data_IF_359555028371
#
_entry.id   IF_359555028371
#
_cell.length_a   1.000
_cell.length_b   1.000
_cell.length_c   1.000
_cell.angle_alpha   90.00
_cell.angle_beta   90.00
_cell.angle_gamma   90.00
#
_symmetry.space_group_name_H-M   'P 1'
#
loop_
_entity.id
_entity.type
_entity.pdbx_description
1 polymer ?
#
# COMPACT_ATOMS: atom_id res chain seq x y z
N UNK A 1 -47.91 50.31 10.81
CA UNK A 1 -46.66 50.00 10.38
C UNK A 1 -45.42 49.83 11.26
N UNK A 2 -45.76 48.69 11.54
CA UNK A 2 -44.15 48.30 12.80
C UNK A 2 -42.91 48.39 11.75
N UNK A 3 -42.00 49.37 12.25
CA UNK A 3 -40.12 48.96 12.09
C UNK A 3 -39.70 47.51 12.69
N UNK A 4 -39.15 46.92 11.28
CA UNK A 4 -38.24 45.80 12.02
C UNK A 4 -37.09 46.04 12.43
N UNK A 5 -36.31 45.56 13.40
CA UNK A 5 -34.61 46.07 13.36
C UNK A 5 -33.74 45.24 12.83
N UNK A 6 -32.88 46.19 12.20
CA UNK A 6 -31.63 45.55 11.47
C UNK A 6 -30.93 44.53 12.41
N UNK A 7 -31.31 43.28 12.14
CA UNK A 7 -30.27 42.76 13.30
C UNK A 7 -28.95 42.14 12.40
N UNK A 8 -27.71 42.57 12.83
CA UNK A 8 -26.23 42.64 12.70
C UNK A 8 -26.03 41.15 13.00
N UNK A 9 -26.03 40.28 11.55
CA UNK A 9 -25.48 39.41 11.56
C UNK A 9 -23.48 38.94 11.89
N UNK A 10 -23.11 38.89 13.37
CA UNK A 10 -22.11 38.38 13.47
C UNK A 10 -21.61 37.02 12.26
N UNK A 11 -21.01 37.00 11.41
CA UNK A 11 -20.34 36.24 10.74
C UNK A 11 -19.16 35.58 11.74
N UNK A 12 -19.17 34.72 12.09
CA UNK A 12 -18.15 33.92 12.95
C UNK A 12 -17.56 33.11 11.56
N UNK A 13 -16.43 33.98 11.52
CA UNK A 13 -15.11 32.71 10.65
C UNK A 13 -14.69 31.48 11.21
N UNK A 14 -15.20 30.42 11.35
CA UNK A 14 -14.60 29.07 11.93
C UNK A 14 -13.19 29.13 11.01
N UNK A 15 -12.14 29.13 11.53
CA UNK A 15 -11.02 29.05 10.99
C UNK A 15 -11.00 27.98 11.15
N UNK A 16 -11.35 27.07 10.25
CA UNK A 16 -10.29 25.44 10.62
C UNK A 16 -9.21 25.63 10.06
N UNK A 17 -8.37 25.33 11.41
CA UNK A 17 -7.16 24.48 11.34
C UNK A 17 -6.73 23.47 10.36
N UNK A 18 -6.01 23.79 9.41
CA UNK A 18 -5.75 22.19 9.05
C UNK A 18 -5.41 21.34 9.62
N UNK A 19 -5.53 19.87 9.73
CA UNK A 19 -5.03 19.05 10.84
C UNK A 19 -3.76 18.76 10.46
N UNK A 20 -2.47 19.12 11.12
CA UNK A 20 -1.45 18.83 9.86
C UNK A 20 -1.09 17.01 10.13
N UNK A 21 -0.94 16.89 8.50
CA UNK A 21 -1.17 15.80 8.57
C UNK A 21 0.42 15.02 8.74
N UNK A 22 0.10 13.48 9.23
CA UNK A 22 1.32 13.00 10.30
C UNK A 22 2.28 12.67 9.10
N UNK A 23 3.23 13.49 8.96
CA UNK A 23 4.52 13.80 7.88
C UNK A 23 5.78 12.97 8.42
N UNK A 24 5.92 11.58 7.85
CA UNK A 24 7.01 10.98 8.38
C UNK A 24 8.30 10.98 7.59
N UNK A 25 9.83 11.32 8.21
CA UNK A 25 10.82 11.37 7.99
C UNK A 25 11.59 9.94 7.52
N UNK A 26 10.76 9.30 8.32
CA UNK A 26 11.51 7.49 7.40
C UNK A 26 10.29 6.04 7.73
N UNK A 27 10.81 5.87 7.07
CA UNK A 27 9.71 4.25 6.30
C UNK A 27 9.50 3.39 8.01
N UNK A 28 10.80 3.38 8.49
CA UNK A 28 10.34 2.59 9.99
C UNK A 28 9.49 3.57 10.84
N UNK A 29 9.94 4.78 11.35
CA UNK A 29 8.76 5.91 11.81
C UNK A 29 7.15 5.48 11.05
N UNK A 30 6.91 5.47 9.72
CA UNK A 30 5.50 5.59 9.75
C UNK A 30 5.17 4.05 9.74
N UNK A 31 5.96 2.77 9.47
CA UNK A 31 5.81 1.52 9.95
C UNK A 31 5.14 1.34 11.24
N UNK A 32 5.99 1.46 12.25
CA UNK A 32 5.53 1.93 13.82
C UNK A 32 4.64 2.35 14.04
N UNK A 33 4.28 3.75 13.48
CA UNK A 33 2.67 4.25 13.96
C UNK A 33 1.98 3.79 13.08
N UNK A 34 1.80 3.20 12.13
CA UNK A 34 0.94 2.43 11.25
C UNK A 34 0.66 1.17 11.59
N UNK A 35 1.56 0.39 12.67
CA UNK A 35 1.33 -0.36 13.47
C UNK A 35 0.89 -0.49 14.73
N UNK A 36 1.35 0.73 15.48
CA UNK A 36 0.60 0.56 16.28
C UNK A 36 -1.05 1.31 16.36
N UNK A 37 -1.25 1.87 15.28
CA UNK A 37 -3.06 2.25 15.07
C UNK A 37 -3.31 1.42 14.68
N UNK A 38 -2.67 -0.06 13.76
CA UNK A 38 -3.75 -1.35 13.32
C UNK A 38 -4.93 -1.70 14.37
N UNK A 39 -5.71 -1.66 14.14
CA UNK A 39 -7.67 -1.83 14.19
C UNK A 39 -7.39 -3.84 14.25
N UNK A 40 -8.45 -4.10 15.40
CA UNK A 40 -8.85 -5.53 15.42
C UNK A 40 -9.29 -6.23 14.09
N UNK A 41 -9.93 -5.36 13.32
CA UNK A 41 -10.77 -5.17 12.13
C UNK A 41 -9.38 -5.09 11.17
N UNK A 42 -8.53 -4.96 10.97
CA UNK A 42 -7.64 -4.47 9.73
C UNK A 42 -7.32 -5.69 9.61
N UNK A 43 -7.70 -6.04 7.93
CA UNK A 43 -7.27 -7.19 6.76
C UNK A 43 -5.92 -6.79 6.12
N UNK A 44 -5.40 -7.65 5.92
CA UNK A 44 -4.24 -8.00 4.44
C UNK A 44 -4.98 -7.18 3.80
N UNK A 45 -4.04 -6.72 2.57
CA UNK A 45 -4.33 -6.12 1.32
C UNK A 45 -5.24 -6.92 0.05
N UNK A 46 -4.27 -8.15 -0.27
CA UNK A 46 -4.13 -8.63 -0.94
C UNK A 46 -5.32 -10.22 -0.48
N UNK A 47 -4.93 -10.27 0.21
CA UNK A 47 -5.94 -12.01 0.88
C UNK A 47 -7.03 -11.36 1.63
N UNK A 48 -6.85 -10.38 2.52
CA UNK A 48 -8.06 -10.02 3.33
C UNK A 48 -8.02 -11.05 4.66
N UNK A 49 -6.67 -11.71 5.12
CA UNK A 49 -6.36 -12.23 6.05
C UNK A 49 -6.04 -10.72 7.57
N UNK A 50 -7.01 -11.96 8.72
CA UNK A 50 -7.03 -10.75 9.66
C UNK A 50 -5.24 -10.98 9.91
N UNK A 51 -5.21 -9.79 10.95
CA UNK A 51 -4.04 -9.61 11.50
C UNK A 51 -3.86 -9.53 13.10
N UNK A 52 -3.58 -10.65 14.06
CA UNK A 52 -2.88 -10.68 15.46
C UNK A 52 -1.28 -9.84 15.68
N UNK A 53 -1.06 -10.15 16.79
CA UNK A 53 0.15 -9.60 17.17
C UNK A 53 0.63 -10.80 18.23
N UNK A 54 1.86 -10.87 17.68
CA UNK A 54 2.76 -12.02 18.59
C UNK A 54 3.98 -11.18 19.00
N UNK A 55 4.41 -10.88 20.25
CA UNK A 55 4.87 -9.55 20.67
C UNK A 55 5.23 -8.25 19.84
N UNK A 56 6.59 -8.37 19.23
CA UNK A 56 6.42 -6.73 17.93
C UNK A 56 6.08 -7.21 16.76
N UNK A 57 5.69 -8.85 16.50
CA UNK A 57 5.19 -9.14 15.27
C UNK A 57 3.99 -8.86 14.72
N UNK A 58 3.62 -8.80 13.79
CA UNK A 58 2.33 -8.86 13.29
C UNK A 58 2.15 -9.99 12.49
N UNK A 59 1.20 -11.12 12.77
CA UNK A 59 1.07 -12.48 12.39
C UNK A 59 -0.28 -12.38 11.51
N UNK A 60 -0.64 -13.14 10.06
CA UNK A 60 -1.48 -13.44 9.40
C UNK A 60 -2.24 -14.18 9.98
N UNK A 61 -3.54 -14.41 10.40
CA UNK A 61 -4.78 -15.19 10.75
C UNK A 61 -5.01 -15.90 9.34
N UNK A 62 -4.48 -17.27 9.15
CA UNK A 62 -4.42 -17.26 7.64
C UNK A 62 -5.81 -18.53 7.37
N UNK A 63 -6.30 -18.72 8.28
CA UNK A 63 -7.64 -20.14 8.51
C UNK A 63 -8.52 -19.39 8.57
N UNK A 64 -8.30 -17.82 8.20
CA UNK A 64 -10.04 -17.24 8.40
C UNK A 64 -10.05 -17.00 6.81
N UNK A 65 -9.18 -16.45 6.08
CA UNK A 65 -8.92 -16.29 4.50
C UNK A 65 -8.30 -17.49 3.63
N UNK A 66 -8.18 -18.81 3.91
CA UNK A 66 -7.47 -19.91 3.51
C UNK A 66 -6.38 -19.40 2.82
N UNK A 67 -5.43 -18.36 2.97
CA UNK A 67 -4.28 -18.89 3.01
C UNK A 67 -2.90 -19.67 2.66
N UNK A 68 -2.57 -19.94 1.70
CA UNK A 68 -1.42 -21.11 2.04
C UNK A 68 -0.36 -20.90 1.12
N UNK A 69 0.55 -21.10 2.13
CA UNK A 69 2.43 -20.52 1.13
C UNK A 69 2.64 -21.50 -0.12
N UNK A 70 3.01 -20.28 -0.93
CA UNK A 70 3.44 -21.15 -2.42
C UNK A 70 4.65 -21.63 -2.36
N UNK A 71 5.75 -21.17 -1.17
CA UNK A 71 7.10 -21.75 -1.02
C UNK A 71 7.04 -21.97 0.80
N UNK A 72 6.90 -22.91 1.46
CA UNK A 72 6.76 -23.15 2.51
C UNK A 72 8.05 -22.94 2.78
N UNK A 73 8.91 -24.46 2.32
CA UNK A 73 10.37 -24.33 2.57
C UNK A 73 11.18 -22.97 1.84
N UNK A 74 12.19 -22.70 1.97
CA UNK A 74 13.22 -22.32 1.02
C UNK A 74 13.94 -23.27 0.45
N UNK A 75 15.19 -22.47 -0.47
CA UNK A 75 15.87 -23.16 -0.97
C UNK A 75 16.97 -24.22 -0.37
N UNK A 76 17.04 -23.73 0.74
CA UNK A 76 17.85 -23.73 1.54
C UNK A 76 17.54 -24.87 2.85
N UNK A 77 16.34 -25.63 2.66
CA UNK A 77 15.48 -26.24 3.50
C UNK A 77 15.01 -25.68 4.76
N UNK A 78 14.77 -24.28 4.66
CA UNK A 78 14.43 -23.52 5.95
C UNK A 78 12.88 -23.44 5.88
N UNK A 79 11.98 -23.31 6.93
CA UNK A 79 11.03 -22.31 6.70
C UNK A 79 11.01 -21.03 6.13
N UNK A 80 10.07 -20.90 5.24
CA UNK A 80 10.17 -19.55 4.55
C UNK A 80 9.26 -18.78 6.12
N UNK A 81 10.08 -18.07 6.30
CA UNK A 81 9.97 -17.13 7.20
C UNK A 81 8.60 -15.66 7.01
N UNK A 82 8.88 -15.38 5.73
CA UNK A 82 7.61 -14.68 5.33
C UNK A 82 6.61 -15.19 5.15
N UNK A 83 6.30 -16.29 5.03
CA UNK A 83 4.61 -17.01 5.46
C UNK A 83 3.88 -16.88 6.46
N UNK A 84 4.70 -16.23 7.52
CA UNK A 84 4.38 -16.57 8.72
C UNK A 84 4.15 -14.79 9.72
N UNK A 85 4.63 -13.71 8.69
CA UNK A 85 4.22 -12.69 8.94
C UNK A 85 3.62 -11.71 7.86
N UNK A 86 3.47 -10.39 8.53
CA UNK A 86 2.93 -9.49 7.51
C UNK A 86 4.34 -8.48 7.82
N UNK A 87 4.58 -7.81 6.31
CA UNK A 87 5.09 -6.75 5.58
C UNK A 87 4.21 -5.58 5.27
N UNK A 88 4.82 -4.38 5.42
CA UNK A 88 3.82 -3.17 4.98
C UNK A 88 4.68 -3.30 3.30
N UNK A 89 3.83 -3.22 2.95
CA UNK A 89 3.62 -3.25 1.23
C UNK A 89 3.47 -1.69 0.69
N UNK A 90 4.46 -0.89 0.15
CA UNK A 90 4.56 -0.19 -0.68
C UNK A 90 3.48 -0.47 -2.20
N UNK A 91 2.38 0.25 -2.08
CA UNK A 91 1.41 0.25 -3.22
C UNK A 91 2.23 -0.08 -3.98
N UNK A 92 2.03 1.60 -4.64
CA UNK A 92 3.32 2.38 -5.91
C UNK A 92 4.73 1.37 -4.92
N UNK A 93 5.31 0.61 -5.82
CA UNK A 93 6.51 -0.08 -4.57
C UNK A 93 7.39 1.27 -4.64
N UNK A 94 8.60 1.22 -4.00
CA UNK A 94 9.28 2.57 -4.06
C UNK A 94 10.71 2.45 -5.11
N UNK A 95 10.76 1.31 -6.06
CA UNK A 95 11.61 1.52 -6.90
C UNK A 95 10.77 2.39 -8.18
N UNK A 96 9.34 2.53 -8.26
CA UNK A 96 8.41 3.15 -9.04
C UNK A 96 8.80 4.25 -8.75
N UNK A 97 8.57 4.76 -7.70
CA UNK A 97 8.83 6.29 -7.63
C UNK A 97 10.18 6.99 -7.30
N UNK A 98 11.37 5.87 -7.45
CA UNK A 98 12.54 6.05 -7.27
C UNK A 98 13.49 5.92 -8.03
N UNK A 99 13.29 4.80 -9.23
CA UNK A 99 14.58 4.93 -9.43
C UNK A 99 15.13 5.35 -10.01
N UNK A 100 14.25 6.76 -11.19
CA UNK A 100 14.80 7.43 -12.51
C UNK A 100 15.37 8.54 -11.03
N UNK A 101 15.48 8.57 -10.29
CA UNK A 101 16.40 9.48 -9.17
C UNK A 101 17.72 9.56 -9.40
N UNK A 102 18.76 10.21 -8.95
CA UNK A 102 20.17 10.63 -9.32
C UNK A 102 20.74 9.62 -7.78
N UNK A 103 20.08 10.20 -6.76
CA UNK A 103 20.39 9.01 -5.48
C UNK A 103 20.37 7.80 -5.54
N UNK A 104 19.35 7.22 -6.44
CA UNK A 104 19.01 5.79 -7.17
C UNK A 104 20.06 5.31 -8.28
N UNK A 105 20.73 6.02 -8.93
CA UNK A 105 21.91 5.41 -9.42
C UNK A 105 23.31 5.36 -9.02
N UNK A 106 23.41 6.32 -7.94
CA UNK A 106 24.51 5.98 -7.21
C UNK A 106 24.76 5.16 -5.89
N UNK A 107 23.33 4.65 -6.24
CA UNK A 107 23.36 3.76 -4.70
C UNK A 107 22.05 3.02 -4.41
N UNK A 108 21.11 2.92 -4.98
CA UNK A 108 19.98 2.45 -4.85
C UNK A 108 18.83 3.18 -3.79
N UNK A 109 18.11 2.27 -3.43
CA UNK A 109 17.45 2.88 -2.53
C UNK A 109 17.55 3.05 -1.02
N UNK A 110 18.61 2.45 -0.83
CA UNK A 110 20.03 2.83 0.58
C UNK A 110 20.33 4.23 0.26
N UNK A 111 20.69 4.85 -0.86
CA UNK A 111 21.38 5.89 -0.76
C UNK A 111 19.93 7.11 -0.88
N UNK A 112 18.96 7.02 -1.71
CA UNK A 112 18.04 7.95 -2.05
C UNK A 112 17.28 7.86 -0.48
N UNK A 113 17.49 6.84 0.66
CA UNK A 113 16.89 7.15 1.97
C UNK A 113 18.19 8.23 3.03
N UNK A 114 19.76 8.16 2.39
CA UNK A 114 20.02 8.67 3.01
C UNK A 114 20.13 10.42 2.62
N UNK A 115 19.95 10.99 1.22
CA UNK A 115 20.80 11.80 0.88
C UNK A 115 19.12 12.56 -0.29
N UNK A 116 18.28 12.01 -0.22
CA UNK A 116 16.77 12.52 -1.06
C UNK A 116 15.77 12.69 0.19
N UNK A 117 15.10 13.83 0.87
CA UNK A 117 14.67 14.14 1.39
C UNK A 117 12.84 13.69 0.73
N UNK A 118 12.61 14.07 -0.62
CA UNK A 118 11.46 13.64 -1.39
C UNK A 118 11.40 12.42 -1.43
N UNK A 119 12.38 11.45 -1.83
CA UNK A 119 12.02 10.15 -1.38
C UNK A 119 12.15 9.06 0.18
N UNK A 120 12.25 10.04 0.57
CA UNK A 120 12.56 9.33 2.28
C UNK A 120 10.46 9.78 2.40
N UNK A 121 10.00 11.05 2.16
CA UNK A 121 8.71 11.97 2.66
C UNK A 121 7.57 10.61 1.32
N UNK A 122 8.05 9.98 0.30
CA UNK A 122 7.33 9.05 -0.85
C UNK A 122 7.44 7.91 -0.19
N UNK A 123 8.73 7.63 0.98
CA UNK A 123 8.83 6.32 1.03
C UNK A 123 7.66 6.38 2.48
N UNK A 124 7.73 7.01 2.98
CA UNK A 124 7.23 7.14 4.37
C UNK A 124 5.64 7.23 4.45
N UNK A 125 5.22 7.55 2.88
CA UNK A 125 4.18 8.17 3.01
C UNK A 125 2.73 7.43 3.53
N UNK A 126 1.93 7.10 4.53
CA UNK A 126 1.04 5.72 5.13
C UNK A 126 0.17 5.43 4.09
N UNK A 127 -0.39 6.75 2.87
CA UNK A 127 -1.34 6.30 2.22
C UNK A 127 -1.31 5.47 1.10
N UNK A 128 0.00 5.37 1.29
CA UNK A 128 0.77 4.08 -0.37
C UNK A 128 1.34 2.89 0.98
N UNK A 129 1.35 2.63 1.82
CA UNK A 129 1.48 1.76 3.17
C UNK A 129 0.05 1.11 3.30
N UNK A 130 0.25 -0.45 2.96
CA UNK A 130 -0.56 -1.12 3.58
C UNK A 130 0.06 -2.84 3.97
N UNK A 131 -0.95 -3.36 5.05
CA UNK A 131 -0.12 -4.86 5.89
C UNK A 131 -0.34 -6.06 4.94
N UNK A 132 0.39 -6.07 4.39
CA UNK A 132 0.39 -7.63 3.30
C UNK A 132 1.49 -8.53 3.89
N UNK A 133 0.40 -10.09 3.39
CA UNK A 133 1.84 -11.24 3.79
C UNK A 133 2.50 -10.93 3.49
N UNK A 134 3.95 -11.35 4.17
CA UNK A 134 5.65 -11.23 3.79
C UNK A 134 5.84 -12.14 2.23
N UNK A 135 4.98 -13.02 2.13
CA UNK A 135 5.35 -14.16 0.83
C UNK A 135 4.72 -13.78 -0.41
N UNK A 136 3.24 -12.82 -0.19
CA UNK A 136 2.82 -12.44 -1.80
C UNK A 136 3.79 -10.76 -1.34
N UNK A 137 4.05 -9.86 -0.41
CA UNK A 137 4.86 -8.83 -0.99
C UNK A 137 5.81 -9.22 -1.86
N UNK A 138 7.01 -10.19 -1.66
CA UNK A 138 7.80 -10.69 -2.05
C UNK A 138 8.02 -11.13 -3.55
N UNK A 139 6.98 -11.89 -3.69
CA UNK A 139 6.50 -12.76 -4.96
C UNK A 139 6.02 -11.69 -5.61
N UNK A 140 5.33 -10.70 -5.29
CA UNK A 140 4.80 -9.24 -5.90
C UNK A 140 6.13 -7.97 -6.45
N UNK A 141 7.22 -8.36 -5.47
CA UNK A 141 8.49 -7.46 -5.74
C UNK A 141 8.27 -5.61 -6.38
N UNK A 142 8.44 -5.25 -7.50
CA UNK A 142 8.33 -4.20 -8.14
C UNK A 142 7.78 -4.56 -9.26
N UNK A 143 7.06 -5.48 -9.69
CA UNK A 143 5.67 -6.04 -10.24
C UNK A 143 4.46 -5.04 -11.18
N UNK A 144 4.38 -4.65 -12.16
CA UNK A 144 3.23 -4.10 -12.02
C UNK A 144 1.89 -4.78 -11.57
N UNK A 145 0.72 -4.31 -11.54
CA UNK A 145 -0.77 -4.73 -11.32
C UNK A 145 -0.77 -4.90 -13.18
N UNK A 146 -1.97 -5.76 -13.28
CA UNK A 146 -2.74 -6.06 -14.51
C UNK A 146 -3.44 -7.32 -14.35
N UNK A 147 -4.23 -7.78 -15.33
CA UNK A 147 -4.88 -9.00 -15.30
C UNK A 147 -4.27 -10.14 -16.32
N UNK A 148 -4.40 -11.32 -15.57
CA UNK A 148 -3.38 -12.47 -15.69
C UNK A 148 -5.13 -13.40 -15.72
N UNK A 149 -5.87 -13.59 -16.97
CA UNK A 149 -6.79 -15.13 -16.97
C UNK A 149 -5.97 -15.97 -16.95
N UNK A 150 -4.95 -16.55 -17.52
CA UNK A 150 -4.45 -17.69 -17.67
C UNK A 150 -3.53 -18.37 -16.46
N UNK A 151 -3.12 -17.28 -15.71
CA UNK A 151 -2.48 -17.44 -14.13
C UNK A 151 -3.19 -18.20 -13.51
N UNK A 152 -2.86 -19.41 -12.82
CA UNK A 152 -3.31 -20.47 -11.93
C UNK A 152 -2.88 -19.91 -10.45
N UNK A 153 -4.36 -19.26 -9.41
CA UNK A 153 -3.63 -19.15 -7.92
C UNK A 153 -2.80 -20.07 -7.79
N UNK A 154 -1.78 -19.68 -6.67
CA UNK A 154 -1.14 -20.90 -6.03
C UNK A 154 -0.52 -20.50 -4.68
N UNK A 155 -1.84 -19.41 -3.74
CA UNK A 155 -1.74 -19.12 -2.51
C UNK A 155 -3.24 -19.42 -1.58
N UNK A 156 -3.83 -20.70 -2.22
CA UNK A 156 -4.76 -21.07 -1.28
C UNK A 156 -5.73 -20.24 -1.80
N UNK A 157 -6.62 -19.61 -0.80
CA UNK A 157 -8.30 -19.16 -1.26
C UNK A 157 -7.75 -17.86 -1.91
N UNK A 158 -6.00 -17.21 -1.27
CA UNK A 158 -5.96 -16.04 -1.49
C UNK A 158 -6.15 -16.07 -3.22
N UNK A 159 -7.11 -15.25 -3.91
CA UNK A 159 -7.44 -14.80 -5.00
C UNK A 159 -6.04 -13.76 -5.90
N UNK A 160 -5.10 -13.93 -5.42
CA UNK A 160 -3.55 -13.51 -6.20
C UNK A 160 -3.29 -14.04 -7.29
N UNK A 161 -2.64 -13.56 -8.39
CA UNK A 161 -2.19 -14.15 -9.34
C UNK A 161 -0.62 -13.72 -9.62
N UNK A 162 0.46 -14.39 -9.77
CA UNK A 162 1.89 -13.97 -9.95
C UNK A 162 2.15 -14.33 -11.22
N UNK A 163 2.59 -13.89 -12.38
CA UNK A 163 3.50 -14.20 -13.53
C UNK A 163 4.86 -13.28 -13.63
N UNK A 164 5.86 -14.61 -12.69
CA UNK A 164 7.03 -13.92 -12.69
C UNK A 164 7.92 -13.96 -13.86
N UNK A 165 7.47 -14.79 -14.81
CA UNK A 165 8.11 -14.29 -16.18
C UNK A 165 7.40 -12.53 -16.92
N UNK A 166 6.30 -12.42 -17.28
CA UNK A 166 5.84 -11.24 -17.19
C UNK A 166 6.20 -10.24 -16.56
N UNK A 167 6.63 -10.48 -15.48
CA UNK A 167 6.81 -9.13 -14.00
C UNK A 167 5.36 -8.61 -13.75
N UNK A 168 4.07 -9.13 -13.49
CA UNK A 168 2.73 -8.46 -13.30
C UNK A 168 2.50 -9.73 -12.40
N UNK A 169 1.36 -8.97 -11.57
CA UNK A 169 0.60 -9.51 -10.35
C UNK A 169 -1.05 -9.05 -10.78
N UNK A 170 -1.78 -10.20 -10.71
CA UNK A 170 -3.19 -9.82 -10.87
C UNK A 170 -3.26 -9.81 -9.48
N UNK A 171 -4.03 -8.52 -8.50
CA UNK A 171 -4.64 -8.45 -7.25
C UNK A 171 -6.00 -9.50 -7.28
N UNK A 172 -6.51 -9.75 -5.88
CA UNK A 172 -7.98 -10.06 -5.83
C UNK A 172 -8.85 -8.61 -5.91
N UNK A 173 -10.49 -8.89 -6.27
CA UNK A 173 -11.02 -8.00 -6.21
C UNK A 173 -11.08 -6.86 -5.49
N UNK A 174 -11.35 -7.55 -4.57
CA UNK A 174 -11.29 -6.12 -3.13
C UNK A 174 -10.46 -5.21 -2.61
N UNK A 175 -9.30 -5.91 -3.38
CA UNK A 175 -7.90 -4.63 -3.36
C UNK A 175 -7.80 -3.64 -4.52
N UNK A 176 -8.61 -4.29 -5.37
CA UNK A 176 -8.39 -3.35 -6.94
C UNK A 176 -8.43 -1.34 -6.70
N UNK A 177 -9.81 -1.44 -5.43
CA UNK A 177 -9.85 -0.07 -5.50
C UNK A 177 -8.97 0.80 -4.87
N UNK A 178 -8.37 0.19 -3.68
CA UNK A 178 -7.46 0.79 -2.68
C UNK A 178 -6.07 0.70 -3.42
N UNK A 179 -5.50 -0.26 -4.32
CA UNK A 179 -4.85 -0.49 -4.87
C UNK A 179 -4.40 0.79 -6.25
N UNK A 180 -5.55 1.36 -6.80
CA UNK A 180 -6.08 2.39 -7.31
C UNK A 180 -6.12 3.88 -6.93
N UNK A 181 -6.64 4.18 -5.68
CA UNK A 181 -6.72 5.10 -5.14
C UNK A 181 -4.92 5.25 -4.79
N UNK A 182 -4.52 4.71 -4.46
CA UNK A 182 -3.03 4.56 -3.35
C UNK A 182 -2.19 5.72 -5.17
N UNK A 183 -2.15 4.82 -6.31
CA UNK A 183 -1.69 5.23 -7.35
C UNK A 183 -2.05 6.62 -7.63
N UNK A 184 -3.43 6.70 -7.86
CA UNK A 184 -4.17 8.32 -7.89
C UNK A 184 -3.31 9.46 -7.04
N UNK A 185 -3.63 9.10 -5.66
CA UNK A 185 -2.84 9.48 -4.61
C UNK A 185 -1.47 10.04 -4.97
N UNK A 186 -0.61 9.00 -5.12
CA UNK A 186 1.11 9.06 -5.62
C UNK A 186 1.32 10.46 -6.84
N UNK A 187 0.49 10.12 -7.63
CA UNK A 187 0.42 11.02 -9.15
C UNK A 187 0.26 12.34 -8.80
N UNK A 188 -1.27 12.38 -7.82
CA UNK A 188 -1.49 13.55 -7.58
C UNK A 188 -0.44 14.70 -6.58
N UNK A 189 -0.01 13.71 -5.39
CA UNK A 189 1.00 14.53 -4.31
C UNK A 189 2.12 14.19 -5.20
N UNK A 190 2.97 13.88 -5.67
CA UNK A 190 4.36 13.35 -5.89
C UNK A 190 4.81 13.86 -7.55
N UNK A 191 3.39 13.76 -8.21
CA UNK A 191 3.57 14.17 -9.36
C UNK A 191 4.36 12.87 -10.23
N UNK A 192 4.01 11.40 -9.74
CA UNK A 192 4.44 10.08 -10.34
C UNK A 192 3.62 9.62 -11.62
N UNK A 193 4.60 9.75 -12.89
CA UNK A 193 4.03 9.33 -13.92
C UNK A 193 3.57 7.94 -14.04
N UNK A 194 2.21 7.83 -14.13
CA UNK A 194 1.37 6.47 -14.82
C UNK A 194 1.50 6.14 -15.92
N UNK A 195 2.00 5.15 -16.76
CA UNK A 195 1.54 5.18 -18.28
C UNK A 195 -0.05 4.60 -18.54
N UNK A 196 -0.50 5.07 -19.73
CA UNK A 196 -1.56 5.41 -19.87
C UNK A 196 -2.44 3.91 -20.09
N UNK A 197 -1.74 2.97 -19.92
CA UNK A 197 -2.33 1.13 -19.41
C UNK A 197 -2.31 0.92 -17.99
N UNK A 198 -1.77 2.19 -17.62
CA UNK A 198 -2.40 1.58 -16.15
C UNK A 198 -3.17 2.75 -15.59
N UNK A 199 -2.70 3.45 -16.59
CA UNK A 199 -4.09 4.70 -15.83
C UNK A 199 -5.55 3.99 -16.51
N UNK A 200 -5.53 3.68 -17.20
CA UNK A 200 -7.10 3.06 -17.75
C UNK A 200 -7.65 1.75 -17.11
N UNK A 201 -6.39 1.36 -16.49
CA UNK A 201 -6.83 -0.02 -15.51
C UNK A 201 -7.07 0.48 -14.28
N UNK A 202 -5.97 1.35 -13.91
CA UNK A 202 -6.68 2.21 -12.45
C UNK A 202 -8.10 2.84 -12.04
N UNK A 203 -8.30 3.73 -13.32
CA UNK A 203 -9.54 4.18 -13.69
C UNK A 203 -10.80 3.30 -13.52
N UNK A 204 -10.64 1.87 -14.11
CA UNK A 204 -11.83 0.72 -14.13
C UNK A 204 -11.93 0.65 -12.62
N UNK A 205 -10.55 0.62 -12.00
CA UNK A 205 -10.94 -0.13 -10.80
C UNK A 205 -11.33 0.96 -9.43
N UNK A 206 -10.80 1.80 -9.71
CA UNK A 206 -11.30 3.29 -9.10
C UNK A 206 -13.14 3.29 -8.95
N UNK A 207 -13.84 2.99 -9.31
CA UNK A 207 -14.79 2.68 -10.10
C UNK A 207 -15.77 1.12 -9.56
N UNK A 208 -15.07 0.50 -9.09
CA UNK A 208 -15.59 -1.03 -8.60
C UNK A 208 -16.49 -0.68 -7.07
N UNK A 209 -17.52 -0.42 -7.31
CA UNK A 209 -18.79 -0.41 -5.78
C UNK A 209 -18.90 -2.20 -5.38
N UNK A 210 -18.74 -2.05 -4.33
CA UNK A 210 -19.05 -3.49 -3.21
C UNK A 210 -20.33 -3.59 -2.22
#
# INVERSE_FOLDING_TARGET
>A
MPFLPLSCLLFLLLYTHPAAADTFTSFYQAKKHLSSQLSDTAKTLYCGCGITRQGKKLIPITQECGYQPRKPITRNGKPNSRTTRIEWEHIVPAWEFGHQLQCWQEGGRANCRKVNALFRRMEADPNNLAPAIGEINGDRSNYRFGMLPDTPFRHGNCAVKVNFKQRVIEPPPAARKQIAHAYFYMQQTYGLTISDKQQKLFEAWAQIEY
#
